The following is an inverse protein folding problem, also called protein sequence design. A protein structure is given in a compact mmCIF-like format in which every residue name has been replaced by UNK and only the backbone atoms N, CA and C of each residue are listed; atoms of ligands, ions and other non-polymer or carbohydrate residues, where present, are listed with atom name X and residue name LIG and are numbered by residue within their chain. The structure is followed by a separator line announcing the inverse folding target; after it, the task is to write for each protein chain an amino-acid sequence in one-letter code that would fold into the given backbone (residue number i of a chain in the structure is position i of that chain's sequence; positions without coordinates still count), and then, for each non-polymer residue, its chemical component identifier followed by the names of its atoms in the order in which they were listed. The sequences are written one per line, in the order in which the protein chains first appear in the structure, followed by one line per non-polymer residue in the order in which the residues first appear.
data_IF_731752231977
#
_entry.id   IF_731752231977
#
_cell.length_a   1.000
_cell.length_b   1.000
_cell.length_c   1.000
_cell.angle_alpha   90.00
_cell.angle_beta   90.00
_cell.angle_gamma   90.00
#
_symmetry.space_group_name_H-M   'P 1'
#
loop_
_entity.id
_entity.type
_entity.pdbx_description
1 polymer ?
#
# COMPACT_ATOMS: atom_id res chain seq x y z
N UNK A 1 25.02 0.69 17.99
CA UNK A 1 25.46 0.39 16.37
C UNK A 1 24.69 1.13 15.52
N UNK A 2 25.20 2.11 14.97
CA UNK A 2 24.43 3.26 13.80
C UNK A 2 24.15 2.45 12.91
N UNK A 3 22.18 2.54 12.32
CA UNK A 3 21.53 2.08 11.31
C UNK A 3 21.13 3.09 10.51
N UNK A 4 20.87 3.05 9.27
CA UNK A 4 20.40 3.93 8.28
C UNK A 4 18.48 3.89 8.86
N UNK A 5 18.12 4.03 9.84
CA UNK A 5 16.90 4.13 10.21
C UNK A 5 16.73 5.87 11.01
N UNK A 6 15.38 6.40 10.92
CA UNK A 6 15.22 7.33 11.82
C UNK A 6 14.98 6.97 13.41
N UNK A 7 13.74 7.14 13.51
CA UNK A 7 12.74 6.66 14.75
C UNK A 7 12.18 5.35 14.07
N UNK A 8 12.66 3.97 14.65
CA UNK A 8 12.31 2.24 14.42
C UNK A 8 10.67 2.33 13.96
N UNK A 9 10.11 3.36 14.80
CA UNK A 9 8.15 3.14 14.60
C UNK A 9 7.89 3.90 13.34
N UNK A 10 8.80 4.91 12.70
CA UNK A 10 8.74 5.81 11.58
C UNK A 10 8.96 4.96 10.42
N UNK A 11 9.50 3.24 10.53
CA UNK A 11 10.28 2.92 9.48
C UNK A 11 9.81 2.27 8.25
N UNK A 12 8.62 1.79 8.40
CA UNK A 12 7.89 1.61 7.39
C UNK A 12 6.86 2.69 6.57
N UNK A 13 6.33 3.28 7.48
CA UNK A 13 5.51 4.58 6.88
C UNK A 13 6.88 5.76 6.62
N UNK A 14 8.09 5.77 6.74
CA UNK A 14 9.00 6.79 5.79
C UNK A 14 9.68 6.14 4.36
N UNK A 15 9.30 4.81 4.28
CA UNK A 15 9.52 3.66 3.48
C UNK A 15 8.69 4.29 2.30
N UNK A 16 7.57 3.72 2.94
CA UNK A 16 6.26 3.92 1.80
C UNK A 16 6.00 5.44 1.15
N UNK A 17 6.16 6.67 2.18
CA UNK A 17 6.08 8.14 1.58
C UNK A 17 7.58 8.37 0.35
N UNK A 18 8.19 7.45 1.05
CA UNK A 18 10.04 7.39 -0.51
C UNK A 18 9.43 7.07 -1.36
N UNK A 19 8.57 5.62 -1.69
CA UNK A 19 8.29 4.88 -2.47
C UNK A 19 7.32 5.98 -3.84
N UNK A 20 6.33 6.42 -2.72
CA UNK A 20 5.25 7.76 -3.23
C UNK A 20 5.55 9.00 -4.41
N UNK A 21 6.90 9.30 -3.02
CA UNK A 21 7.99 11.11 -3.88
C UNK A 21 8.37 10.05 -5.27
N UNK A 22 8.93 8.65 -5.24
CA UNK A 22 9.97 8.53 -6.13
C UNK A 22 9.09 7.73 -7.63
N UNK A 23 7.36 8.20 -7.42
CA UNK A 23 6.83 7.31 -8.25
C UNK A 23 5.30 8.11 -8.23
N UNK A 24 5.59 9.39 -8.25
CA UNK A 24 4.11 10.69 -8.09
C UNK A 24 3.51 10.51 -8.87
N UNK A 25 3.76 9.85 -10.67
CA UNK A 25 2.50 9.60 -11.40
C UNK A 25 1.81 8.26 -11.01
N UNK A 26 2.09 7.01 -10.58
CA UNK A 26 1.70 5.61 -10.63
C UNK A 26 1.19 5.67 -8.88
N UNK A 27 2.22 6.08 -8.08
CA UNK A 27 1.90 5.54 -6.51
C UNK A 27 1.19 6.83 -5.62
N UNK A 28 0.40 6.46 -4.84
CA UNK A 28 -0.03 7.82 -4.08
C UNK A 28 0.00 7.37 -2.33
N UNK A 29 0.58 7.49 -1.35
CA UNK A 29 0.63 7.30 -0.13
C UNK A 29 -0.71 8.12 0.94
N UNK A 30 -1.09 6.63 1.38
CA UNK A 30 -2.36 7.27 2.61
C UNK A 30 -1.78 7.25 3.45
N UNK A 31 -1.48 8.15 4.66
CA UNK A 31 -1.00 8.26 6.01
C UNK A 31 -1.66 7.49 6.88
N UNK A 32 -3.25 7.92 6.65
CA UNK A 32 -4.04 7.13 7.91
C UNK A 32 -4.37 5.42 7.57
N UNK A 33 -3.73 4.96 6.79
CA UNK A 33 -4.03 3.18 7.13
C UNK A 33 -2.70 2.53 6.32
N UNK A 34 -1.81 3.64 6.34
CA UNK A 34 -0.23 2.85 5.85
C UNK A 34 -0.47 2.09 4.43
N UNK A 35 -1.23 2.71 2.90
CA UNK A 35 -1.48 2.45 2.32
C UNK A 35 -0.75 2.93 0.95
N UNK A 36 -0.34 2.06 -0.33
CA UNK A 36 0.14 2.17 -1.75
C UNK A 36 -0.88 2.23 -2.35
N UNK A 37 -1.54 3.19 -2.94
CA UNK A 37 -2.17 2.93 -3.95
C UNK A 37 -1.97 3.38 -5.34
N UNK A 38 -2.69 2.67 -6.39
CA UNK A 38 -2.41 3.69 -7.80
C UNK A 38 -2.99 4.98 -8.10
N UNK A 39 -2.70 5.97 -8.17
CA UNK A 39 -2.88 7.52 -8.45
C UNK A 39 -4.31 7.35 -8.97
N UNK A 40 -4.63 6.38 -10.27
CA UNK A 40 -6.07 6.73 -10.93
C UNK A 40 -6.86 5.64 -10.22
N UNK A 41 -6.63 5.00 -9.34
CA UNK A 41 -7.85 4.21 -8.10
C UNK A 41 -8.48 5.53 -7.69
N UNK A 42 -9.75 5.25 -7.29
CA UNK A 42 -10.49 3.43 -7.26
C UNK A 42 -10.84 3.92 -8.86
N UNK A 43 -11.04 2.46 -9.75
CA UNK A 43 -11.41 2.22 -10.99
C UNK A 43 -12.78 2.06 -11.04
N UNK A 44 -14.03 2.32 -11.81
CA UNK A 44 -14.95 1.91 -11.90
C UNK A 44 -15.34 0.63 -13.08
N UNK A 45 -14.12 1.04 -13.77
CA UNK A 45 -14.00 0.01 -14.96
C UNK A 45 -13.38 -1.50 -15.00
N UNK A 46 -12.90 -2.08 -13.91
CA UNK A 46 -12.31 -3.06 -13.40
C UNK A 46 -12.62 -3.77 -12.03
N UNK A 47 -12.48 -4.97 -11.44
CA UNK A 47 -12.01 -5.02 -10.34
C UNK A 47 -10.70 -5.16 -9.39
N UNK A 48 -10.88 -4.31 -8.30
CA UNK A 48 -9.66 -4.02 -7.49
C UNK A 48 -9.15 -5.20 -7.43
N UNK A 49 -8.04 -5.23 -7.25
CA UNK A 49 -6.96 -6.13 -6.78
C UNK A 49 -6.20 -5.57 -4.92
N UNK A 50 -6.03 -5.93 -4.37
CA UNK A 50 -5.60 -5.54 -3.11
C UNK A 50 -4.55 -6.65 -2.61
N UNK A 51 -3.25 -6.27 -1.95
CA UNK A 51 -2.69 -7.22 -0.97
C UNK A 51 -2.66 -6.29 0.04
N UNK A 52 -2.44 -7.39 1.28
CA UNK A 52 -2.36 -7.20 2.55
C UNK A 52 -1.13 -7.92 3.15
N UNK A 53 0.10 -7.59 3.76
CA UNK A 53 0.86 -8.50 4.55
C UNK A 53 1.68 -7.58 5.29
N UNK A 54 2.71 -8.53 5.62
CA UNK A 54 4.27 -7.84 6.43
C UNK A 54 5.17 -6.76 5.31
N UNK A 55 5.76 -5.85 6.12
CA UNK A 55 6.48 -5.31 5.67
C UNK A 55 8.21 -6.46 5.90
N UNK A 56 9.05 -5.81 4.98
CA UNK A 56 10.35 -6.26 5.50
C UNK A 56 10.72 -7.17 4.30
N UNK A 57 10.23 -7.40 3.01
CA UNK A 57 10.01 -8.38 2.32
C UNK A 57 10.63 -7.84 0.74
N UNK A 58 10.58 -6.15 0.71
CA UNK A 58 10.04 -5.52 -0.50
C UNK A 58 11.53 -5.90 -1.07
N UNK A 59 11.10 -5.70 -2.79
CA UNK A 59 9.83 -4.72 -3.52
C UNK A 59 8.85 -5.30 -3.46
N UNK A 60 8.38 -6.72 -2.60
CA UNK A 60 7.24 -7.38 -2.64
C UNK A 60 6.08 -6.03 -2.43
N UNK A 61 5.18 -6.77 -3.39
CA UNK A 61 3.61 -6.61 -2.81
C UNK A 61 3.65 -4.83 -3.15
N UNK A 62 4.30 -3.89 -2.68
CA UNK A 62 4.18 -2.38 -2.82
C UNK A 62 4.82 -1.93 -3.85
N UNK A 63 5.86 -2.98 -4.76
CA UNK A 63 6.33 -2.38 -5.80
C UNK A 63 5.59 -3.04 -7.00
N UNK A 64 4.54 -3.70 -6.88
CA UNK A 64 3.67 -4.32 -7.45
C UNK A 64 2.26 -3.59 -7.55
N UNK A 65 2.33 -2.32 -7.09
CA UNK A 65 1.05 -1.68 -7.61
C UNK A 65 1.61 -0.49 -8.79
N UNK A 66 0.56 -0.24 -9.64
CA UNK A 66 0.34 -0.41 -10.82
C UNK A 66 -0.61 -0.49 -11.98
N UNK A 67 -0.46 0.25 -13.14
CA UNK A 67 -1.13 -0.80 -13.88
C UNK A 67 -1.32 -1.94 -15.14
N UNK A 68 -1.61 -2.58 -14.56
CA UNK A 68 -1.76 -4.24 -14.63
C UNK A 68 -1.89 -5.25 -14.12
N UNK A 69 -1.00 -4.45 -12.91
CA UNK A 69 -1.26 -5.04 -11.56
C UNK A 69 -2.01 -5.03 -10.22
N UNK A 70 -0.95 -4.81 -8.93
CA UNK A 70 -2.16 -4.19 -7.65
C UNK A 70 -2.72 -3.36 -8.06
N UNK A 71 -3.73 -3.10 -7.47
CA UNK A 71 -4.41 -1.48 -7.16
C UNK A 71 -4.12 -0.89 -6.11
N UNK A 72 -3.80 -1.79 -5.03
CA UNK A 72 -3.30 -1.04 -3.78
C UNK A 72 -2.59 -1.96 -2.95
N UNK A 73 -1.66 -1.49 -2.17
CA UNK A 73 -1.17 -3.04 -0.92
C UNK A 73 -1.24 -2.01 0.29
N UNK A 74 -1.16 -2.67 1.17
CA UNK A 74 -1.77 -2.46 2.49
C UNK A 74 -0.75 -3.03 3.61
N UNK A 75 0.44 -2.13 3.67
CA UNK A 75 1.66 -3.48 4.53
C UNK A 75 1.31 -2.93 5.87
N UNK A 76 1.84 -4.14 6.64
CA UNK A 76 1.90 -3.82 8.35
C UNK A 76 2.92 -3.60 8.57
N UNK A 77 3.34 -3.89 9.49
CA UNK A 77 4.84 -3.47 10.20
C UNK A 77 5.83 -4.61 9.89
N UNK A 78 7.39 -4.43 10.13
CA UNK A 78 8.06 -5.21 9.45
C UNK A 78 8.05 -6.46 9.74
N UNK A 79 7.90 -7.41 9.01
CA UNK A 79 7.18 -9.39 9.46
C UNK A 79 5.95 -9.07 10.60
N UNK A 80 5.12 -8.04 10.34
CA UNK A 80 3.93 -8.32 11.04
C UNK A 80 2.45 -8.19 9.90
N UNK A 81 1.32 -8.51 9.71
CA UNK A 81 0.58 -8.09 9.49
C UNK A 81 -0.22 -6.86 9.37
N UNK A 82 -0.92 -6.36 8.57
CA UNK A 82 -1.51 -5.25 8.97
C UNK A 82 -2.73 -5.33 9.95
N UNK A 83 -3.07 -4.26 10.55
CA UNK A 83 -4.36 -4.30 11.16
C UNK A 83 -5.44 -4.74 10.11
N UNK A 84 -6.78 -5.28 10.67
CA UNK A 84 -7.71 -5.74 10.26
C UNK A 84 -8.55 -4.28 9.76
N UNK A 85 -8.35 -3.42 10.46
CA UNK A 85 -9.02 -2.08 9.53
C UNK A 85 -8.49 -1.37 8.71
N UNK A 86 -7.13 -1.93 8.48
CA UNK A 86 -6.35 -0.73 7.45
C UNK A 86 -6.84 -1.73 5.73
N UNK A 87 -6.89 -3.02 6.08
CA UNK A 87 -7.40 -3.99 5.06
C UNK A 87 -9.31 -3.69 4.67
N UNK A 88 -9.86 -3.30 5.56
CA UNK A 88 -11.53 -2.83 5.36
C UNK A 88 -11.37 -1.32 4.94
N UNK A 89 -10.65 -0.48 5.53
CA UNK A 89 -11.03 0.75 5.06
C UNK A 89 -10.47 0.90 3.49
N UNK A 90 -8.97 0.91 3.46
CA UNK A 90 -8.77 0.40 1.65
C UNK A 90 -9.56 -0.43 1.12
N UNK A 91 -10.33 -1.58 1.10
CA UNK A 91 -11.46 -1.87 0.58
C UNK A 91 -12.81 -0.92 0.50
N UNK A 92 -12.74 -0.40 1.39
CA UNK A 92 -13.55 0.64 1.26
C UNK A 92 -13.47 1.92 0.14
N UNK A 93 -12.30 2.20 0.24
CA UNK A 93 -11.54 3.42 -0.51
C UNK A 93 -11.47 2.88 -1.86
N UNK A 94 -11.20 1.54 -2.60
CA UNK A 94 -11.18 1.35 -3.79
C UNK A 94 -12.80 0.34 -4.04
N UNK A 95 -13.57 0.27 -3.26
CA UNK A 95 -14.81 -0.16 -3.90
C UNK A 95 -15.90 1.02 -4.93
N UNK A 96 -15.92 0.02 -6.05
CA UNK A 96 -16.73 0.94 -7.07
C UNK A 96 -18.15 0.11 -7.23
N UNK A 97 -19.02 -0.02 -8.19
CA UNK A 97 -19.97 -0.85 -8.94
C UNK A 97 -19.26 -2.53 -9.28
N UNK A 98 -18.10 -2.43 -9.45
CA UNK A 98 -17.53 -3.92 -9.68
C UNK A 98 -16.79 -4.36 -7.83
N UNK A 99 -16.76 -5.64 -8.01
CA UNK A 99 -16.24 -6.74 -6.86
C UNK A 99 -14.35 -5.97 -6.44
N UNK A 100 -13.98 -6.28 -5.42
CA UNK A 100 -12.81 -6.44 -5.07
C UNK A 100 -12.30 -7.70 -4.58
N UNK A 101 -10.94 -8.03 -5.38
CA UNK A 101 -10.20 -9.13 -4.31
C UNK A 101 -9.27 -8.81 -3.60
N UNK A 102 -8.79 -8.96 -2.84
CA UNK A 102 -8.25 -9.25 -1.43
C UNK A 102 -6.85 -10.52 -1.35
#
# INVERSE_FOLDING_TARGET
MKKFVNNPKDFVAEMLQGLALANPGTLKYVPEYNLIMRTDAPRGDKVSVIQGSGSGHEPAHVMAVGPGMLDAACPGDVFAAPPMDYVYETTKLLNTDRKSVV
#
